data_IF_548710532468
#
_entry.id   IF_548710532468
#
_cell.length_a   1.000
_cell.length_b   1.000
_cell.length_c   1.000
_cell.angle_alpha   90.00
_cell.angle_beta   90.00
_cell.angle_gamma   90.00
#
_symmetry.space_group_name_H-M   'P 1'
#
loop_
_entity.id
_entity.type
_entity.pdbx_description
1 polymer ?
#
# COMPACT_ATOMS: atom_id res chain seq x y z
N UNK A 1 5.24 -24.06 10.65
CA UNK A 1 6.53 -23.08 9.71
C UNK A 1 5.69 -21.95 10.23
N UNK A 2 6.78 -20.67 10.32
CA UNK A 2 6.39 -19.72 10.71
C UNK A 2 5.77 -18.96 9.18
N UNK A 3 4.22 -18.87 9.67
CA UNK A 3 3.29 -18.43 8.83
C UNK A 3 3.24 -17.09 9.01
N UNK A 4 3.91 -15.88 9.21
CA UNK A 4 3.80 -14.50 8.93
C UNK A 4 4.34 -14.24 7.85
N UNK A 5 3.25 -13.42 7.17
CA UNK A 5 3.83 -12.76 5.97
C UNK A 5 4.78 -12.80 5.52
N UNK A 6 5.93 -12.08 6.31
CA UNK A 6 7.38 -11.34 6.16
C UNK A 6 7.73 -12.59 5.70
N UNK A 7 7.65 -13.64 6.55
CA UNK A 7 7.99 -15.08 5.82
C UNK A 7 8.10 -15.89 4.91
N UNK A 8 6.63 -15.80 4.67
CA UNK A 8 5.83 -16.35 3.77
C UNK A 8 6.75 -15.40 2.05
N UNK A 9 6.66 -13.82 2.44
CA UNK A 9 7.83 -13.23 1.52
C UNK A 9 8.90 -13.67 0.89
N UNK A 10 9.57 -13.32 2.05
CA UNK A 10 10.90 -14.08 1.85
C UNK A 10 11.18 -15.35 1.35
N UNK A 11 10.20 -16.68 1.16
CA UNK A 11 9.99 -17.37 0.59
C UNK A 11 10.18 -17.14 -0.84
N UNK A 12 9.28 -16.61 -0.87
CA UNK A 12 8.72 -16.13 -2.53
C UNK A 12 10.21 -15.77 -2.72
N UNK A 13 10.70 -15.03 -2.48
CA UNK A 13 11.80 -13.98 -2.93
C UNK A 13 12.99 -14.85 -3.28
N UNK A 14 13.15 -15.96 -2.00
CA UNK A 14 14.68 -17.15 -2.35
C UNK A 14 14.34 -17.66 -3.68
N UNK A 15 12.77 -18.15 -4.01
CA UNK A 15 12.49 -18.92 -4.84
C UNK A 15 12.37 -18.68 -5.94
N UNK A 16 12.22 -17.20 -5.97
CA UNK A 16 12.38 -16.42 -7.53
C UNK A 16 13.59 -16.12 -7.97
N UNK A 17 14.45 -15.90 -6.73
CA UNK A 17 16.19 -16.06 -6.77
C UNK A 17 16.87 -17.09 -7.59
N UNK A 18 16.34 -18.24 -6.97
CA UNK A 18 16.61 -19.52 -8.24
C UNK A 18 15.91 -19.79 -9.20
N UNK A 19 15.20 -19.08 -9.79
CA UNK A 19 14.81 -18.54 -11.23
C UNK A 19 13.23 -19.72 -11.71
N UNK A 20 12.39 -20.20 -10.27
CA UNK A 20 11.42 -20.41 -10.61
C UNK A 20 10.42 -19.51 -11.21
N UNK A 21 9.20 -20.20 -11.86
CA UNK A 21 8.31 -19.80 -12.25
C UNK A 21 7.62 -19.26 -11.37
N UNK A 22 6.22 -18.24 -11.79
CA UNK A 22 5.20 -17.78 -10.05
C UNK A 22 3.93 -19.11 -10.08
N UNK A 23 3.64 -19.65 -11.33
CA UNK A 23 2.91 -20.71 -10.75
C UNK A 23 3.46 -22.05 -10.18
N UNK A 24 5.19 -22.15 -10.62
CA UNK A 24 5.54 -23.48 -9.62
C UNK A 24 5.33 -22.86 -8.30
N UNK A 25 5.97 -21.72 -7.78
CA UNK A 25 5.84 -20.57 -6.48
C UNK A 25 4.50 -21.61 -5.84
N UNK A 26 3.64 -20.50 -6.68
CA UNK A 26 2.44 -21.17 -6.06
C UNK A 26 2.28 -22.12 -5.50
N UNK A 27 2.33 -23.12 -6.18
CA UNK A 27 2.00 -24.94 -6.14
C UNK A 27 3.16 -24.87 -4.36
N UNK A 28 4.18 -24.58 -4.43
CA UNK A 28 4.88 -25.00 -3.44
C UNK A 28 4.63 -24.61 -1.96
N UNK A 29 4.22 -22.98 -2.54
CA UNK A 29 3.86 -22.19 -1.56
C UNK A 29 2.40 -22.64 -0.85
N UNK A 30 1.53 -23.26 -1.81
CA UNK A 30 0.00 -23.85 -0.98
C UNK A 30 0.31 -25.22 -0.16
N UNK A 31 1.16 -26.03 -0.65
CA UNK A 31 1.87 -26.97 -0.10
C UNK A 31 2.47 -26.87 1.17
N UNK A 32 3.20 -26.65 1.52
CA UNK A 32 3.80 -25.79 2.80
C UNK A 32 2.85 -25.26 3.44
N UNK A 33 2.37 -24.05 2.93
CA UNK A 33 1.44 -22.98 4.38
C UNK A 33 -0.13 -23.39 4.12
N UNK A 34 -0.84 -24.29 3.17
CA UNK A 34 -2.06 -24.59 3.21
C UNK A 34 -2.79 -23.70 2.93
N UNK A 35 -3.72 -23.34 4.19
CA UNK A 35 -5.06 -22.35 3.83
C UNK A 35 -4.55 -20.84 4.73
N UNK A 36 -3.23 -21.28 5.12
CA UNK A 36 -2.72 -19.69 5.41
C UNK A 36 -1.82 -19.37 4.36
N UNK A 37 -1.44 -19.88 3.35
CA UNK A 37 -0.64 -19.62 2.05
C UNK A 37 -1.33 -18.16 1.49
N UNK A 38 -0.55 -16.73 0.92
CA UNK A 38 -0.47 -15.58 0.59
C UNK A 38 -1.87 -16.11 -1.21
N UNK A 39 -2.41 -15.56 -1.35
CA UNK A 39 -3.13 -15.44 -2.37
C UNK A 39 -2.10 -15.20 -3.53
N UNK A 40 -2.94 -16.03 -4.63
CA UNK A 40 -2.51 -16.32 -5.95
C UNK A 40 -1.66 -15.39 -6.62
N UNK A 41 -3.05 -14.23 -6.22
CA UNK A 41 -2.21 -12.77 -7.00
C UNK A 41 -1.14 -12.23 -6.40
N UNK A 42 -1.41 -12.18 -5.22
CA UNK A 42 -0.38 -11.67 -4.12
C UNK A 42 1.07 -12.29 -4.36
N UNK A 43 1.32 -13.70 -4.54
CA UNK A 43 2.71 -14.07 -5.22
C UNK A 43 3.35 -13.86 -6.82
N UNK A 44 1.97 -13.79 -7.25
CA UNK A 44 2.52 -13.46 -8.88
C UNK A 44 2.98 -11.63 -8.78
N UNK A 45 2.23 -10.86 -8.14
CA UNK A 45 2.41 -9.63 -8.09
C UNK A 45 4.17 -9.47 -7.43
N UNK A 46 4.11 -10.61 -6.17
CA UNK A 46 5.21 -10.39 -5.36
C UNK A 46 6.74 -11.54 -6.66
N UNK A 47 6.39 -11.52 -7.05
CA UNK A 47 7.56 -12.47 -8.36
C UNK A 47 7.83 -11.43 -9.37
N UNK A 48 6.82 -10.41 -9.39
CA UNK A 48 6.48 -9.31 -10.52
C UNK A 48 7.81 -8.30 -10.19
N UNK A 49 7.58 -8.03 -9.09
CA UNK A 49 8.49 -6.77 -8.43
C UNK A 49 9.74 -7.15 -7.45
N UNK A 50 9.97 -8.43 -7.82
CA UNK A 50 11.53 -8.82 -7.32
C UNK A 50 12.00 -9.24 -9.04
N UNK A 51 11.62 -9.18 -9.91
CA UNK A 51 12.61 -8.73 -11.02
C UNK A 51 13.17 -7.77 -10.80
N UNK A 52 12.70 -6.53 -10.69
CA UNK A 52 13.10 -5.25 -10.58
C UNK A 52 14.13 -4.73 -9.20
N UNK A 53 14.98 -6.08 -9.00
CA UNK A 53 15.80 -5.89 -7.75
C UNK A 53 15.36 -4.95 -6.85
N UNK A 54 14.31 -5.10 -6.26
CA UNK A 54 13.91 -4.54 -4.67
C UNK A 54 14.49 -5.65 -3.80
N UNK A 55 14.84 -5.41 -3.06
CA UNK A 55 15.92 -6.39 -1.70
C UNK A 55 14.83 -6.60 -0.68
N UNK A 56 13.97 -5.56 -0.17
CA UNK A 56 13.07 -5.21 1.04
C UNK A 56 12.18 -5.55 1.12
N UNK A 57 12.19 -7.01 2.01
CA UNK A 57 11.12 -7.96 2.50
C UNK A 57 9.78 -7.19 2.95
N UNK A 58 10.44 -5.78 4.03
CA UNK A 58 9.14 -5.58 4.58
C UNK A 58 8.43 -4.37 3.44
N UNK A 59 7.20 -4.51 4.15
CA UNK A 59 5.72 -3.28 3.58
C UNK A 59 6.74 -2.07 3.87
N UNK A 60 6.90 -0.99 2.29
CA UNK A 60 7.41 0.22 2.44
C UNK A 60 5.62 0.98 3.47
N UNK A 61 6.45 1.91 4.24
CA UNK A 61 5.05 2.93 4.70
C UNK A 61 4.05 3.37 3.46
N UNK A 62 2.73 3.07 3.65
CA UNK A 62 2.06 3.66 2.80
C UNK A 62 2.45 5.33 2.56
N UNK A 63 2.63 5.43 0.91
CA UNK A 63 2.85 7.19 1.42
C UNK A 63 2.00 7.97 1.93
N UNK A 64 1.73 8.54 2.96
CA UNK A 64 0.88 8.87 3.95
C UNK A 64 0.54 10.27 2.86
N UNK A 65 -0.94 10.61 2.96
CA UNK A 65 -1.64 11.63 2.00
C UNK A 65 0.07 12.48 2.35
N UNK A 66 0.11 13.73 1.55
CA UNK A 66 1.04 14.23 1.38
C UNK A 66 0.09 15.94 2.74
N UNK A 67 0.74 15.79 4.06
CA UNK A 67 0.18 16.81 4.62
C UNK A 67 0.73 18.01 4.14
N UNK A 68 -0.32 18.24 3.26
CA UNK A 68 -0.26 19.57 2.53
C UNK A 68 -0.91 20.55 3.55
N UNK A 69 0.24 21.06 4.39
CA UNK A 69 -0.29 22.52 5.50
C UNK A 69 -0.99 22.69 4.86
N UNK A 70 -2.34 21.95 6.20
CA UNK A 70 -3.13 22.43 6.51
C UNK A 70 -3.01 23.39 7.55
N UNK A 71 -2.90 24.62 6.85
CA UNK A 71 -2.28 25.51 8.01
C UNK A 71 -3.60 26.23 8.60
N UNK A 72 -3.70 25.89 10.08
CA UNK A 72 -4.46 26.71 10.83
C UNK A 72 -5.26 27.85 10.68
N UNK A 73 -4.39 28.64 10.07
CA UNK A 73 -5.51 29.84 9.42
C UNK A 73 -5.92 29.61 8.24
N UNK A 74 -5.78 28.70 7.45
CA UNK A 74 -6.88 27.76 5.98
C UNK A 74 -7.82 27.01 7.08
N UNK A 75 -7.78 26.57 7.72
CA UNK A 75 -8.79 26.03 9.06
C UNK A 75 -9.50 26.87 9.57
N UNK A 76 -9.11 27.92 9.82
CA UNK A 76 -9.85 28.42 10.91
C UNK A 76 -11.00 30.02 9.64
N UNK A 77 -10.43 30.00 8.46
CA UNK A 77 -10.82 30.74 7.29
C UNK A 77 -12.08 29.75 7.03
N UNK A 78 -11.85 28.91 6.69
CA UNK A 78 -12.73 27.84 5.99
C UNK A 78 -14.22 27.55 7.25
N UNK A 79 -13.76 27.71 8.58
CA UNK A 79 -15.19 27.34 9.35
C UNK A 79 -15.90 28.82 9.43
N UNK A 80 -14.64 30.04 9.47
CA UNK A 80 -15.81 31.14 9.13
C UNK A 80 -16.61 31.47 8.52
N UNK A 81 -16.19 31.12 6.98
CA UNK A 81 -17.22 31.12 5.94
C UNK A 81 -18.29 29.55 5.82
N UNK A 82 -18.10 29.00 6.52
CA UNK A 82 -19.14 27.89 6.83
C UNK A 82 -20.18 28.38 7.41
N UNK A 83 -20.07 29.33 8.49
CA UNK A 83 -20.71 29.94 10.01
C UNK A 83 -21.11 31.11 9.00
N UNK A 84 -20.74 32.13 7.96
CA UNK A 84 -21.12 32.89 7.44
C UNK A 84 -22.75 32.19 6.76
N UNK A 85 -21.96 31.23 5.50
CA UNK A 85 -23.24 30.42 4.59
C UNK A 85 -22.84 29.20 4.58
N UNK A 86 -24.20 28.44 5.07
CA UNK A 86 -24.02 27.39 5.59
C UNK A 86 -24.26 26.57 3.90
N UNK A 87 -24.80 27.02 2.54
CA UNK A 87 -24.74 26.52 1.43
C UNK A 87 -23.66 26.77 0.50
N UNK A 88 -22.57 27.49 0.92
CA UNK A 88 -21.35 27.16 0.50
C UNK A 88 -20.90 26.04 -0.28
N UNK A 89 -20.12 25.97 -1.56
CA UNK A 89 -19.53 25.17 -2.23
C UNK A 89 -18.35 24.80 -2.01
N UNK A 90 -17.74 23.71 -2.31
CA UNK A 90 -16.29 23.27 -2.25
C UNK A 90 -15.69 24.18 -3.13
N UNK A 91 -15.74 24.54 -4.02
CA UNK A 91 -15.09 25.47 -5.29
C UNK A 91 -15.16 26.77 -4.44
N UNK A 92 -16.16 27.32 -4.29
CA UNK A 92 -16.45 28.69 -3.70
C UNK A 92 -15.10 28.51 -2.52
N UNK A 93 -14.77 27.61 -1.23
CA UNK A 93 -14.57 27.91 -0.49
C UNK A 93 -12.86 27.55 -0.82
N UNK A 94 -12.35 26.67 -1.89
CA UNK A 94 -11.47 26.84 -2.50
C UNK A 94 -10.37 28.44 -2.91
N UNK A 95 -11.56 28.98 -3.74
CA UNK A 95 -11.06 30.55 -4.09
C UNK A 95 -11.36 31.12 -2.97
N UNK A 96 -11.71 31.31 -1.52
CA UNK A 96 -11.71 32.03 -0.73
C UNK A 96 -10.40 31.36 0.81
N UNK A 97 -10.13 30.96 0.43
CA UNK A 97 -8.97 30.15 1.07
C UNK A 97 -7.60 29.84 1.05
N UNK A 98 -7.43 30.57 -0.37
CA UNK A 98 -6.13 29.65 -1.08
C UNK A 98 -5.75 31.28 -1.39
#
# INVERSE_FOLDING_TARGET
MDSSRSAQRAVIQFLRAEGQHASQIYHRMKKVYGEQCLARCTIFQSCQRYEARRVNINDFPRPEQAYVMTNSATISAMHELILQNRRITTREMALNCL
#
